data_IF_064600777908
#
_entry.id   IF_064600777908
#
_cell.length_a   1.000
_cell.length_b   1.000
_cell.length_c   1.000
_cell.angle_alpha   90.00
_cell.angle_beta   90.00
_cell.angle_gamma   90.00
#
_symmetry.space_group_name_H-M   'P 1'
#
loop_
_entity.id
_entity.type
_entity.pdbx_description
1 polymer ?
#
# COMPACT_ATOMS: atom_id res chain seq x y z
N UNK A 1 -10.75 -5.33 -6.93
CA UNK A 1 -11.23 -4.53 -5.91
C UNK A 1 -11.75 -5.10 -4.26
N UNK A 2 -12.97 -5.56 -4.73
CA UNK A 2 -13.93 -7.03 -3.67
C UNK A 2 -13.24 -8.01 -3.41
N UNK A 3 -12.80 -8.75 -4.19
CA UNK A 3 -12.33 -9.71 -4.73
C UNK A 3 -11.14 -9.85 -4.06
N UNK A 4 -10.35 -9.09 -4.24
CA UNK A 4 -8.59 -8.73 -3.97
C UNK A 4 -8.83 -9.05 -2.00
N UNK A 5 -10.04 -8.10 -1.73
CA UNK A 5 -10.20 -7.91 0.09
C UNK A 5 -10.44 -9.09 0.42
N UNK A 6 -11.38 -10.05 -0.31
CA UNK A 6 -11.73 -11.54 0.25
C UNK A 6 -10.50 -12.64 -0.08
N UNK A 7 -9.64 -12.60 -0.84
CA UNK A 7 -8.48 -13.24 -1.07
C UNK A 7 -7.33 -12.85 0.53
N UNK A 8 -7.00 -11.69 0.34
CA UNK A 8 -6.06 -10.82 1.11
C UNK A 8 -6.79 -11.85 2.66
N UNK A 9 -7.77 -11.91 3.62
CA UNK A 9 -8.93 -12.36 4.62
C UNK A 9 -8.61 -13.92 4.63
N UNK A 10 -8.54 -14.72 3.51
CA UNK A 10 -8.50 -15.74 3.32
C UNK A 10 -7.05 -16.79 4.57
N UNK A 11 -5.87 -15.67 4.83
CA UNK A 11 -4.50 -16.47 5.75
C UNK A 11 -5.19 -15.79 6.68
N UNK A 12 -4.92 -16.31 8.06
CA UNK A 12 -5.28 -16.18 9.19
C UNK A 12 -4.56 -15.20 9.69
N UNK A 13 -3.23 -15.22 8.95
CA UNK A 13 -2.24 -14.28 9.79
C UNK A 13 -2.50 -12.76 9.37
N UNK A 14 -3.19 -12.37 8.38
CA UNK A 14 -3.57 -11.50 7.33
C UNK A 14 -4.92 -10.75 7.83
N UNK A 15 -6.11 -11.73 8.49
CA UNK A 15 -6.88 -11.64 8.68
C UNK A 15 -6.85 -11.13 9.79
N UNK A 16 -5.90 -11.47 11.10
CA UNK A 16 -5.76 -11.15 12.20
C UNK A 16 -5.39 -9.79 12.49
N UNK A 17 -4.09 -9.56 11.40
CA UNK A 17 -3.58 -8.13 11.22
C UNK A 17 -4.88 -6.97 11.03
N UNK A 18 -5.78 -7.39 10.31
CA UNK A 18 -6.75 -6.67 9.45
C UNK A 18 -7.73 -6.05 10.78
N UNK A 19 -8.44 -7.26 11.85
CA UNK A 19 -9.14 -6.94 13.00
C UNK A 19 -8.28 -5.97 14.01
N UNK A 20 -7.14 -6.75 13.89
CA UNK A 20 -6.35 -5.69 14.95
C UNK A 20 -6.52 -4.16 14.75
N UNK A 21 -5.60 -3.98 13.41
CA UNK A 21 -6.10 -2.35 12.97
C UNK A 21 -7.62 -2.06 13.06
N UNK A 22 -8.26 -2.56 12.48
CA UNK A 22 -9.83 -2.08 13.05
C UNK A 22 -10.16 -1.83 14.10
N UNK A 23 -9.49 -2.40 15.29
CA UNK A 23 -9.97 -2.03 16.36
C UNK A 23 -8.99 -0.93 16.94
N UNK A 24 -8.00 -1.08 16.79
CA UNK A 24 -6.69 0.17 16.85
C UNK A 24 -7.39 1.29 16.62
N UNK A 25 -7.57 1.23 15.41
CA UNK A 25 -7.94 2.62 14.81
C UNK A 25 -9.66 3.47 14.65
N UNK A 26 -10.54 2.40 14.25
CA UNK A 26 -11.72 2.70 14.49
C UNK A 26 -12.82 1.86 15.69
N UNK A 27 -11.95 1.36 16.71
CA UNK A 27 -12.51 1.17 17.68
C UNK A 27 -13.33 -0.51 18.08
N UNK A 28 -13.11 -0.25 16.62
CA UNK A 28 -14.13 -1.63 16.76
C UNK A 28 -13.74 -2.69 15.28
N UNK A 29 -13.35 -4.06 15.69
CA UNK A 29 -12.96 -5.01 14.93
C UNK A 29 -14.17 -5.46 13.79
N UNK A 30 -15.38 -5.58 14.22
CA UNK A 30 -16.29 -5.32 13.25
C UNK A 30 -16.32 -4.67 11.90
N UNK A 31 -16.40 -3.49 12.07
CA UNK A 31 -15.82 -2.82 11.09
C UNK A 31 -15.67 -3.21 9.98
N UNK A 32 -14.86 -4.44 9.75
CA UNK A 32 -14.15 -4.94 8.56
C UNK A 32 -15.09 -5.84 7.46
N UNK A 33 -16.23 -6.02 7.98
CA UNK A 33 -17.31 -6.74 7.73
C UNK A 33 -18.32 -5.15 6.54
N UNK A 34 -18.05 -4.33 6.79
CA UNK A 34 -18.51 -3.21 6.19
C UNK A 34 -17.57 -2.48 4.79
N UNK A 35 -16.44 -3.28 4.69
CA UNK A 35 -15.49 -2.91 3.68
C UNK A 35 -15.77 -3.68 2.10
N UNK A 36 -16.45 -4.37 2.13
CA UNK A 36 -17.11 -4.67 0.91
C UNK A 36 -18.15 -3.86 0.29
N UNK A 37 -19.12 -3.47 1.08
CA UNK A 37 -19.70 -2.42 0.95
C UNK A 37 -19.45 -0.91 0.48
N UNK A 38 -18.54 -0.71 1.32
CA UNK A 38 -17.61 1.01 1.43
C UNK A 38 -17.27 0.70 -0.40
N UNK A 39 -16.23 -0.43 -0.57
CA UNK A 39 -16.06 -0.54 -1.59
C UNK A 39 -16.96 -0.21 -3.14
N UNK A 40 -17.72 -1.08 -2.69
CA UNK A 40 -18.90 -1.73 -3.83
C UNK A 40 -20.18 0.11 -4.16
N UNK A 41 -19.84 1.02 -3.18
CA UNK A 41 -20.60 2.29 -3.16
C UNK A 41 -19.69 3.57 -3.73
N UNK A 42 -18.51 3.07 -3.85
CA UNK A 42 -17.27 4.19 -4.79
C UNK A 42 -17.90 4.36 -6.30
N UNK A 43 -18.52 5.52 -6.56
CA UNK A 43 -18.56 6.11 -7.86
C UNK A 43 -17.44 6.60 -8.75
N UNK A 44 -17.64 6.95 -9.78
CA UNK A 44 -16.39 7.53 -10.75
C UNK A 44 -16.72 9.58 -10.55
N UNK A 45 -17.70 9.52 -9.88
CA UNK A 45 -17.51 11.12 -9.26
C UNK A 45 -16.80 10.92 -7.84
N UNK A 46 -16.77 10.40 -7.49
CA UNK A 46 -15.95 9.80 -6.08
C UNK A 46 -14.34 9.86 -6.33
N UNK A 47 -14.16 9.29 -7.48
CA UNK A 47 -12.83 9.09 -7.99
C UNK A 47 -12.44 10.44 -8.42
N UNK A 48 -13.35 11.18 -9.29
CA UNK A 48 -12.92 12.44 -9.79
C UNK A 48 -12.33 13.78 -8.68
N UNK A 49 -13.18 13.26 -7.68
CA UNK A 49 -13.22 13.97 -6.96
C UNK A 49 -11.38 14.05 -5.54
N UNK A 50 -11.70 12.96 -5.27
CA UNK A 50 -10.37 12.31 -4.48
C UNK A 50 -9.30 12.99 -5.83
N UNK A 51 -9.00 12.26 -6.86
CA UNK A 51 -7.92 13.10 -7.54
C UNK A 51 -7.67 13.93 -7.48
N UNK A 52 -8.57 14.92 -7.52
CA UNK A 52 -8.38 16.70 -7.48
C UNK A 52 -8.35 17.27 -6.70
N UNK A 53 -8.41 16.26 -5.53
CA UNK A 53 -8.10 17.08 -4.12
C UNK A 53 -6.67 16.68 -3.90
N UNK A 54 -6.04 15.50 -3.87
CA UNK A 54 -4.91 14.43 -3.40
C UNK A 54 -3.54 14.77 -4.26
N UNK A 55 -4.15 14.18 -6.05
CA UNK A 55 -3.37 14.34 -6.81
C UNK A 55 -2.95 15.91 -7.38
N UNK A 56 -2.65 16.05 -6.90
CA UNK A 56 -1.51 17.40 -7.08
C UNK A 56 -0.33 17.95 -7.29
N UNK A 57 0.17 18.87 -7.96
CA UNK A 57 2.06 19.12 -8.10
C UNK A 57 1.93 19.32 -6.77
N UNK A 58 1.07 20.34 -5.57
CA UNK A 58 1.06 20.74 -4.15
C UNK A 58 1.84 19.74 -3.50
N UNK A 59 0.64 18.76 -3.47
CA UNK A 59 0.67 17.44 -2.51
C UNK A 59 1.68 16.66 -3.52
N UNK A 60 2.51 16.42 -4.32
CA UNK A 60 3.50 15.45 -4.59
C UNK A 60 5.40 16.01 -4.13
N UNK A 61 5.54 14.61 -3.36
CA UNK A 61 7.28 14.56 -2.94
C UNK A 61 7.31 13.63 -3.74
N UNK A 62 8.64 13.75 -4.50
CA UNK A 62 9.56 13.21 -5.32
C UNK A 62 11.04 12.47 -4.53
N UNK A 63 11.25 11.57 -4.68
CA UNK A 63 12.50 11.45 -3.78
C UNK A 63 13.56 10.11 -5.05
N UNK A 64 14.09 10.91 -5.59
CA UNK A 64 15.15 10.53 -6.62
C UNK A 64 16.75 10.13 -5.66
N UNK A 65 16.97 8.88 -6.16
CA UNK A 65 17.91 8.44 -5.50
C UNK A 65 19.15 7.57 -6.79
N UNK A 66 19.81 8.57 -6.50
CA UNK A 66 21.05 7.87 -8.12
C UNK A 66 21.97 7.40 -7.23
N UNK A 67 22.53 6.16 -7.50
CA UNK A 67 23.63 5.22 -7.18
C UNK A 67 24.85 5.49 -7.35
N UNK A 68 25.41 6.02 -6.59
CA UNK A 68 27.21 6.04 -7.17
C UNK A 68 27.40 4.95 -7.79
N UNK A 69 28.49 5.68 -9.22
CA UNK A 69 29.08 3.93 -9.37
C UNK A 69 30.16 3.03 -8.46
N UNK A 70 29.65 2.23 -8.97
CA UNK A 70 30.56 0.95 -8.25
C UNK A 70 32.17 1.56 -8.62
N UNK A 71 32.94 1.18 -7.16
CA UNK A 71 34.06 1.42 -7.13
C UNK A 71 34.76 0.35 -8.09
N UNK A 72 35.72 0.24 -8.62
CA UNK A 72 36.37 -0.70 -9.51
C UNK A 72 37.06 -1.87 -8.83
N UNK A 73 36.72 -2.90 -8.92
CA UNK A 73 37.13 -3.91 -8.33
C UNK A 73 38.73 -4.43 -8.26
N UNK A 74 39.49 -3.83 -7.19
CA UNK A 74 40.80 -4.48 -7.29
C UNK A 74 40.83 -6.06 -7.93
N UNK A 75 40.90 -6.49 -9.07
CA UNK A 75 40.93 -7.95 -9.14
C UNK A 75 42.31 -8.27 -8.65
N UNK A 76 42.19 -9.28 -7.67
CA UNK A 76 43.75 -9.41 -6.90
C UNK A 76 44.93 -10.54 -8.08
N UNK A 77 45.58 -10.41 -8.42
CA UNK A 77 46.24 -11.10 -9.43
C UNK A 77 45.90 -12.84 -8.94
N UNK A 78 45.55 -13.42 -9.90
CA UNK A 78 46.07 -14.99 -10.30
C UNK A 78 47.05 -15.15 -9.84
N UNK A 79 47.25 -16.01 -8.46
CA UNK A 79 48.54 -16.69 -8.45
C UNK A 79 48.74 -17.45 -9.67
N UNK A 80 50.84 -17.59 -9.85
CA UNK A 80 51.04 -18.69 -10.34
C UNK A 80 50.95 -19.76 -10.34
#
# INVERSE_FOLDING_TARGET
MVSDLYGQLEMPLDRSVVLCLAQLFDGNAATVNDLPGKIAAVTSADLARVASSYLTAANRTVVDRRPAPAKPSDAAPAGK
#
